data_IF_582812798219
#
_entry.id   IF_582812798219
#
_cell.length_a   1.000
_cell.length_b   1.000
_cell.length_c   1.000
_cell.angle_alpha   90.00
_cell.angle_beta   90.00
_cell.angle_gamma   90.00
#
_symmetry.space_group_name_H-M   'P 1'
#
loop_
_entity.id
_entity.type
_entity.pdbx_description
1 polymer ?
#
# COMPACT_ATOMS: atom_id res chain seq x y z
N UNK A 1 82.76 -0.32 -43.85
CA UNK A 1 81.14 -0.38 -44.21
C UNK A 1 80.56 -1.07 -42.67
N UNK A 2 79.51 -0.40 -42.18
CA UNK A 2 78.67 -0.67 -40.97
C UNK A 2 77.50 -1.03 -41.22
N UNK A 3 76.72 -2.52 -40.80
CA UNK A 3 75.83 -3.08 -40.39
C UNK A 3 74.84 -2.14 -39.63
N UNK A 4 73.72 -1.41 -39.32
CA UNK A 4 73.38 -0.73 -38.36
C UNK A 4 71.81 -1.43 -39.07
N UNK A 5 71.50 -2.41 -37.78
CA UNK A 5 69.98 -3.41 -37.38
C UNK A 5 69.09 -2.02 -37.22
N UNK A 6 67.91 -1.60 -38.05
CA UNK A 6 66.96 -0.91 -37.93
C UNK A 6 66.22 -1.92 -36.51
N UNK A 7 65.81 -2.09 -36.11
CA UNK A 7 64.97 -0.73 -35.34
C UNK A 7 63.60 -1.50 -35.26
N UNK A 8 63.05 -1.49 -33.88
CA UNK A 8 61.31 -1.57 -33.97
C UNK A 8 60.99 -2.11 -32.54
N UNK A 9 61.38 -1.73 -31.00
CA UNK A 9 60.88 -1.36 -29.94
C UNK A 9 59.78 -0.11 -29.90
N UNK A 10 58.42 0.06 -30.32
CA UNK A 10 57.98 1.33 -29.98
C UNK A 10 57.85 0.94 -28.97
N UNK A 11 57.40 2.17 -28.25
CA UNK A 11 56.55 1.99 -26.96
C UNK A 11 55.59 1.38 -26.78
N UNK A 12 55.82 0.67 -25.62
CA UNK A 12 54.38 -0.26 -25.11
C UNK A 12 53.36 1.06 -24.67
N UNK A 13 52.88 2.31 -25.38
CA UNK A 13 51.70 2.43 -25.43
C UNK A 13 50.99 2.78 -23.78
N UNK A 14 51.66 3.26 -22.37
CA UNK A 14 50.92 3.12 -21.46
C UNK A 14 49.54 2.66 -21.39
N UNK A 15 48.87 1.49 -20.89
CA UNK A 15 47.49 1.79 -21.18
C UNK A 15 47.04 2.83 -20.37
N UNK A 16 45.98 3.69 -20.55
CA UNK A 16 45.33 4.92 -20.17
C UNK A 16 44.47 3.91 -18.87
N UNK A 17 45.17 3.44 -17.78
CA UNK A 17 44.04 3.11 -16.72
C UNK A 17 43.33 3.73 -16.04
N UNK A 18 43.77 5.54 -16.00
CA UNK A 18 43.14 6.43 -15.34
C UNK A 18 41.61 6.65 -15.76
N UNK A 19 41.92 6.84 -17.10
CA UNK A 19 40.27 7.10 -17.76
C UNK A 19 39.50 5.32 -17.18
N UNK A 20 40.07 4.40 -17.63
CA UNK A 20 39.75 3.66 -17.47
C UNK A 20 38.61 3.18 -16.36
N UNK A 21 39.48 2.80 -14.91
CA UNK A 21 39.15 3.33 -13.81
C UNK A 21 37.70 3.80 -14.18
N UNK A 22 37.77 5.27 -13.87
CA UNK A 22 36.72 6.47 -14.55
C UNK A 22 35.47 5.76 -14.59
N UNK A 23 35.53 5.50 -15.79
CA UNK A 23 34.39 4.74 -16.58
C UNK A 23 33.83 3.74 -15.75
N UNK A 24 34.55 2.51 -15.85
CA UNK A 24 34.36 1.04 -14.32
C UNK A 24 34.29 2.02 -13.08
N UNK A 25 34.36 3.45 -12.34
CA UNK A 25 33.72 3.09 -11.40
C UNK A 25 32.37 4.48 -11.41
N UNK A 26 32.16 4.69 -12.73
CA UNK A 26 31.00 5.31 -12.89
C UNK A 26 29.81 4.52 -12.82
N UNK A 27 29.86 3.14 -13.55
CA UNK A 27 29.38 1.94 -13.97
C UNK A 27 29.00 1.24 -12.39
N UNK A 28 29.52 0.97 -11.85
CA UNK A 28 29.85 0.97 -10.29
C UNK A 28 28.54 1.87 -9.50
N UNK A 29 28.61 2.78 -9.79
CA UNK A 29 27.65 3.77 -9.22
C UNK A 29 26.30 3.83 -9.77
N UNK A 30 26.53 3.62 -10.90
CA UNK A 30 24.94 3.36 -11.52
C UNK A 30 24.20 2.29 -11.38
N UNK A 31 24.85 1.28 -11.00
CA UNK A 31 24.15 -0.58 -10.31
C UNK A 31 24.18 -0.05 -9.50
N UNK A 32 25.04 0.53 -8.07
CA UNK A 32 24.34 0.52 -7.06
C UNK A 32 23.23 1.76 -6.50
N UNK A 33 23.06 2.53 -7.58
CA UNK A 33 22.22 3.90 -7.24
C UNK A 33 20.96 3.37 -7.78
N UNK A 34 20.62 2.65 -9.07
CA UNK A 34 19.34 1.43 -9.10
C UNK A 34 19.09 0.71 -8.64
N UNK A 35 19.76 0.47 -7.62
CA UNK A 35 18.80 -0.76 -6.33
C UNK A 35 18.17 -0.75 -5.64
N UNK A 36 18.14 1.09 -5.32
CA UNK A 36 17.13 1.11 -4.05
C UNK A 36 16.10 1.14 -4.20
N UNK A 37 14.95 1.24 -5.09
CA UNK A 37 13.59 1.23 -5.27
C UNK A 37 13.10 -0.27 -5.42
N UNK A 38 12.88 -1.15 -4.08
CA UNK A 38 12.22 -1.72 -3.96
C UNK A 38 10.66 -1.24 -3.34
N UNK A 39 9.88 -0.53 -4.19
CA UNK A 39 8.84 0.34 -3.58
C UNK A 39 7.92 -0.86 -3.12
N UNK A 40 7.70 -1.42 -1.86
CA UNK A 40 6.73 -1.78 -1.48
C UNK A 40 5.08 -1.58 -1.97
N UNK A 41 4.55 -1.79 -2.97
CA UNK A 41 2.87 -1.92 -2.88
C UNK A 41 2.25 -2.07 -1.86
N UNK A 42 1.74 -0.79 -1.12
CA UNK A 42 0.70 -1.25 -0.30
C UNK A 42 -0.47 -1.27 -0.81
N UNK A 43 -1.31 -2.82 -0.96
CA UNK A 43 -2.68 -3.09 -1.91
C UNK A 43 -3.36 -2.31 -0.83
N UNK A 44 -3.88 -0.42 -1.96
CA UNK A 44 -5.02 -0.04 -0.85
C UNK A 44 -6.07 -0.60 -2.18
N UNK A 45 -7.26 -1.61 -1.16
CA UNK A 45 -8.68 -1.10 -2.26
C UNK A 45 -9.19 0.04 -2.09
N UNK A 46 -9.11 0.83 -2.81
CA UNK A 46 -9.70 1.88 -2.37
C UNK A 46 -11.90 1.73 -2.97
N UNK A 47 -12.41 1.78 -1.85
CA UNK A 47 -13.77 2.05 -2.29
C UNK A 47 -14.09 2.51 -3.25
N UNK A 48 -14.48 1.96 -4.47
CA UNK A 48 -15.13 2.51 -5.79
C UNK A 48 -16.45 3.27 -5.20
N UNK A 49 -16.36 5.00 -5.55
CA UNK A 49 -18.09 5.33 -4.88
C UNK A 49 -19.09 4.67 -5.91
N UNK A 50 -19.87 3.79 -5.20
CA UNK A 50 -20.97 3.17 -6.00
C UNK A 50 -21.81 5.02 -6.09
N UNK A 51 -22.09 5.66 -7.05
CA UNK A 51 -22.96 6.40 -7.81
C UNK A 51 -24.04 5.74 -7.56
N UNK A 52 -24.16 4.43 -7.12
CA UNK A 52 -25.71 4.19 -6.88
C UNK A 52 -26.66 5.43 -6.42
N UNK A 53 -27.25 6.37 -6.71
CA UNK A 53 -28.18 7.11 -6.10
C UNK A 53 -28.59 6.82 -4.89
N UNK A 54 -28.15 6.73 -3.03
CA UNK A 54 -28.18 6.16 -2.35
C UNK A 54 -29.06 6.74 -2.17
N UNK A 55 -30.70 6.46 -2.59
CA UNK A 55 -32.11 6.00 -2.08
C UNK A 55 -31.46 6.16 -0.40
N UNK A 56 -32.13 7.38 0.40
CA UNK A 56 -31.85 7.69 1.46
C UNK A 56 -31.75 6.22 2.23
N UNK A 57 -31.22 5.60 2.49
CA UNK A 57 -31.68 4.18 3.47
C UNK A 57 -32.03 5.25 4.57
N UNK A 58 -33.57 5.02 4.54
CA UNK A 58 -34.27 5.56 5.22
C UNK A 58 -34.00 4.94 6.54
N UNK A 59 -33.39 5.80 7.57
CA UNK A 59 -32.61 4.71 8.69
C UNK A 59 -34.00 4.21 9.52
N UNK A 60 -33.92 2.71 10.07
CA UNK A 60 -34.86 1.94 9.92
C UNK A 60 -35.23 2.51 11.31
N UNK A 61 -37.14 2.88 11.43
CA UNK A 61 -37.72 3.36 12.39
C UNK A 61 -37.37 3.61 13.88
N UNK A 62 -37.24 4.61 14.78
CA UNK A 62 -36.11 4.32 15.79
C UNK A 62 -37.67 3.55 16.77
N UNK A 63 -36.70 2.37 17.73
CA UNK A 63 -37.60 1.81 18.77
C UNK A 63 -37.19 2.46 19.75
N UNK A 64 -38.14 2.50 20.15
CA UNK A 64 -38.18 3.28 22.26
C UNK A 64 -38.71 2.04 22.78
N UNK A 65 -37.84 2.13 23.47
CA UNK A 65 -37.80 0.53 24.99
C UNK A 65 -38.09 1.90 26.13
N UNK A 66 -39.22 1.49 26.73
CA UNK A 66 -39.24 2.19 28.00
C UNK A 66 -39.31 0.53 29.07
N UNK A 67 -39.23 1.92 30.10
CA UNK A 67 -39.28 0.39 31.75
C UNK A 67 -40.22 1.63 32.54
N UNK A 68 -41.38 1.01 33.03
CA UNK A 68 -41.80 1.66 34.30
C UNK A 68 -41.46 1.50 35.50
N UNK A 69 -42.11 2.33 36.57
CA UNK A 69 -41.71 1.83 37.91
C UNK A 69 -42.14 0.82 38.32
N UNK A 70 -43.27 0.10 37.74
CA UNK A 70 -43.82 -1.61 38.18
C UNK A 70 -43.15 -2.55 37.38
N UNK A 71 -41.53 -2.61 36.97
CA UNK A 71 -41.31 -3.09 36.12
C UNK A 71 -41.47 -3.56 34.94
N UNK A 72 -42.61 -3.19 33.91
CA UNK A 72 -43.27 -3.55 32.69
C UNK A 72 -42.28 -2.90 31.50
N UNK A 73 -41.88 -3.67 30.77
CA UNK A 73 -40.90 -3.81 29.45
C UNK A 73 -41.98 -2.64 28.18
N UNK A 74 -42.03 -1.96 27.46
CA UNK A 74 -42.47 -1.44 26.19
C UNK A 74 -41.38 -1.18 25.12
N UNK A 75 -42.26 -2.14 24.29
CA UNK A 75 -41.43 -1.81 22.57
C UNK A 75 -42.37 -0.96 21.96
N UNK A 76 -42.33 0.33 21.79
CA UNK A 76 -42.65 1.65 20.66
C UNK A 76 -44.43 1.85 21.23
N UNK A 77 -44.50 1.32 22.70
CA UNK A 77 -45.73 1.53 23.41
C UNK A 77 -46.43 0.05 23.85
N UNK A 78 -45.82 -0.40 23.11
CA UNK A 78 -46.33 -1.90 23.29
C UNK A 78 -45.86 -2.70 24.45
N UNK A 79 -46.43 -2.99 25.38
CA UNK A 79 -46.13 -4.13 26.50
C UNK A 79 -44.97 -5.23 26.04
N UNK A 80 -44.52 -5.95 26.27
CA UNK A 80 -43.20 -6.92 26.20
C UNK A 80 -42.68 -7.25 26.85
N UNK A 81 -42.54 -8.84 27.36
CA UNK A 81 -42.09 -9.61 28.02
C UNK A 81 -40.23 -9.23 28.00
N UNK A 82 -39.08 -9.72 28.43
CA UNK A 82 -37.98 -9.76 28.53
C UNK A 82 -37.51 -11.05 27.14
N UNK A 83 -37.92 -11.93 27.67
CA UNK A 83 -38.08 -13.19 26.51
C UNK A 83 -38.34 -12.69 24.69
N UNK A 84 -39.47 -11.78 24.69
CA UNK A 84 -40.16 -11.10 23.41
C UNK A 84 -39.37 -10.30 22.85
N UNK A 85 -38.03 -9.48 23.98
CA UNK A 85 -37.47 -8.13 23.74
C UNK A 85 -36.03 -8.94 23.39
N UNK A 86 -35.67 -9.79 23.69
CA UNK A 86 -34.79 -10.78 23.23
C UNK A 86 -34.24 -10.82 21.94
N UNK A 87 -35.72 -11.57 21.43
CA UNK A 87 -35.94 -12.31 20.49
C UNK A 87 -36.04 -11.27 19.20
N UNK A 88 -36.29 -10.03 19.80
CA UNK A 88 -37.17 -8.83 18.58
C UNK A 88 -35.36 -8.22 18.72
N UNK A 89 -34.72 -8.24 19.35
CA UNK A 89 -33.27 -7.68 19.29
C UNK A 89 -32.26 -7.98 18.63
N UNK A 90 -32.18 -10.00 18.36
CA UNK A 90 -31.86 -10.58 17.91
C UNK A 90 -32.46 -10.90 16.23
N UNK A 91 -33.73 -10.59 15.96
CA UNK A 91 -34.22 -10.48 14.48
C UNK A 91 -33.83 -9.51 13.42
N UNK A 92 -32.71 -8.66 14.23
CA UNK A 92 -32.23 -7.41 13.62
C UNK A 92 -30.25 -7.57 13.32
#
# INVERSE_FOLDING_TARGET
MAFSTTGNRGPLAGINVTPLVDVMLVLLIIFIVTAPMVTRTIAVDLPQATHQPRVPLQPPAPIAVRLDDDGQLFWNASPVTLQQLQSRLVER
#
